data_IF_968798289637
#
_entry.id   IF_968798289637
#
_cell.length_a   1.000
_cell.length_b   1.000
_cell.length_c   1.000
_cell.angle_alpha   90.00
_cell.angle_beta   90.00
_cell.angle_gamma   90.00
#
_symmetry.space_group_name_H-M   'P 1'
#
loop_
_entity.id
_entity.type
_entity.pdbx_description
1 polymer ?
#
# COMPACT_ATOMS: atom_id res chain seq x y z
N UNK A 1 9.58 -10.23 7.58
CA UNK A 1 8.65 -9.09 8.08
C UNK A 1 7.15 -8.37 6.87
N UNK A 2 5.99 -8.59 7.54
CA UNK A 2 4.82 -7.68 7.25
C UNK A 2 5.01 -6.42 7.02
N UNK A 3 4.21 -5.91 5.81
CA UNK A 3 3.76 -4.37 6.17
C UNK A 3 2.15 -4.71 5.22
N UNK A 4 1.55 -3.38 5.52
CA UNK A 4 0.19 -3.16 4.67
C UNK A 4 0.74 -1.99 4.34
N UNK A 5 -0.24 -2.47 2.45
CA UNK A 5 0.06 -1.43 1.57
C UNK A 5 -1.40 -0.63 0.90
N UNK A 6 -1.64 0.25 1.44
CA UNK A 6 -2.71 1.26 0.41
C UNK A 6 -2.68 2.04 -0.49
N UNK A 7 -3.24 1.90 -1.23
CA UNK A 7 -2.96 2.39 -2.38
C UNK A 7 -3.46 4.15 -2.46
N UNK A 8 -2.65 5.15 -3.28
CA UNK A 8 -2.25 6.60 -2.81
C UNK A 8 -4.12 7.02 -3.43
N UNK A 9 -4.91 6.33 -4.28
CA UNK A 9 -6.34 6.68 -4.25
C UNK A 9 -7.12 6.71 -2.77
N UNK A 10 -7.12 4.93 -2.71
CA UNK A 10 -7.47 5.21 -1.29
C UNK A 10 -7.31 5.96 -0.18
N UNK A 11 -5.78 6.31 0.10
CA UNK A 11 -5.67 7.16 1.01
C UNK A 11 -5.74 8.64 0.91
N UNK A 12 -5.96 9.03 -0.32
CA UNK A 12 -6.48 10.35 -0.78
C UNK A 12 -7.84 10.45 -0.31
N UNK A 13 -8.39 9.41 -0.42
CA UNK A 13 -9.93 9.31 -0.14
C UNK A 13 -10.28 9.39 1.09
N UNK A 14 -9.25 8.51 2.01
CA UNK A 14 -9.44 8.92 3.21
C UNK A 14 -9.45 10.09 4.15
N UNK A 15 -7.93 11.13 3.62
CA UNK A 15 -7.33 12.45 4.12
C UNK A 15 -8.93 13.46 3.85
N UNK A 16 -9.52 13.55 2.46
CA UNK A 16 -10.48 13.80 2.38
C UNK A 16 -11.65 13.60 3.25
N UNK A 17 -12.10 12.50 3.32
CA UNK A 17 -13.14 12.17 4.43
C UNK A 17 -12.64 12.39 6.10
N UNK A 18 -11.49 12.44 6.51
CA UNK A 18 -11.08 12.77 7.73
C UNK A 18 -11.21 14.55 7.60
N UNK A 19 -10.67 15.56 6.79
CA UNK A 19 -10.96 16.68 6.23
C UNK A 19 -12.28 17.09 6.82
N UNK A 20 -13.11 16.63 6.05
CA UNK A 20 -14.56 16.87 5.92
C UNK A 20 -15.69 16.70 7.09
N UNK A 21 -14.84 15.87 8.13
CA UNK A 21 -15.12 15.57 9.59
C UNK A 21 -15.20 16.17 10.50
N UNK A 22 -16.05 16.00 11.78
CA UNK A 22 -16.32 16.55 13.14
C UNK A 22 -15.10 16.22 13.76
N UNK A 23 -14.03 15.40 13.37
CA UNK A 23 -13.43 14.42 14.28
C UNK A 23 -11.64 15.25 14.42
N UNK A 24 -11.26 15.07 15.92
CA UNK A 24 -10.30 16.15 15.80
C UNK A 24 -9.49 14.92 16.60
N UNK A 25 -9.49 13.59 17.39
CA UNK A 25 -8.60 12.73 17.12
C UNK A 25 -7.65 11.94 16.62
N UNK A 26 -6.76 11.85 16.47
CA UNK A 26 -5.71 10.65 15.46
C UNK A 26 -6.88 9.61 15.09
N UNK A 27 -6.56 9.35 13.54
CA UNK A 27 -7.21 8.64 12.89
C UNK A 27 -5.94 8.21 11.56
N UNK A 28 -5.96 6.24 11.76
CA UNK A 28 -5.38 5.21 11.41
C UNK A 28 -6.23 5.65 9.63
N UNK A 29 -5.67 5.98 8.42
CA UNK A 29 -5.79 5.50 7.59
C UNK A 29 -4.77 4.76 6.66
N UNK A 30 -5.18 3.62 6.38
CA UNK A 30 -4.39 3.03 5.63
C UNK A 30 -5.26 1.26 5.11
N UNK A 31 -4.89 0.26 4.97
CA UNK A 31 -4.87 -0.96 4.73
C UNK A 31 -4.73 -1.65 5.76
N UNK A 32 -5.77 -2.55 6.46
CA UNK A 32 -5.30 -3.54 7.04
C UNK A 32 -5.38 -5.05 6.65
N UNK A 33 -4.91 -4.80 5.17
CA UNK A 33 -4.44 -6.26 4.75
C UNK A 33 -2.98 -6.61 4.77
N UNK A 34 -2.33 -7.43 5.34
CA UNK A 34 -1.22 -7.58 5.80
C UNK A 34 -0.65 -8.94 4.51
N UNK A 35 0.89 -8.51 4.15
CA UNK A 35 1.67 -9.38 3.25
C UNK A 35 2.82 -8.91 3.52
N UNK A 36 3.15 -10.33 3.32
CA UNK A 36 4.95 -10.77 3.49
C UNK A 36 5.95 -9.66 2.41
N UNK A 37 7.03 -9.34 2.82
CA UNK A 37 7.84 -8.69 1.86
C UNK A 37 8.19 -9.60 0.84
N UNK A 38 7.89 -10.95 0.70
CA UNK A 38 8.37 -12.01 -0.26
C UNK A 38 7.04 -11.96 -1.21
N UNK A 39 6.07 -12.08 -1.14
CA UNK A 39 4.50 -12.03 -1.49
C UNK A 39 4.79 -10.72 -2.04
N UNK A 40 5.10 -9.92 -1.70
CA UNK A 40 5.45 -8.17 -2.24
C UNK A 40 6.22 -8.41 -3.70
N UNK A 41 7.06 -8.61 -3.67
CA UNK A 41 8.40 -8.87 -4.07
C UNK A 41 8.08 -9.80 -5.77
N UNK A 42 6.90 -10.98 -5.14
CA UNK A 42 6.40 -12.04 -6.19
C UNK A 42 5.42 -11.77 -6.93
N UNK A 43 4.68 -10.78 -6.38
CA UNK A 43 3.30 -10.05 -7.47
C UNK A 43 3.82 -8.71 -8.15
N UNK A 44 5.11 -8.05 -7.47
CA UNK A 44 5.85 -7.07 -8.25
C UNK A 44 6.64 -7.75 -9.76
N UNK A 45 7.16 -8.90 -9.48
CA UNK A 45 7.94 -9.71 -10.53
C UNK A 45 6.45 -10.36 -11.62
N UNK A 46 5.93 -10.70 -11.04
CA UNK A 46 4.85 -11.65 -11.80
C UNK A 46 4.24 -9.92 -12.87
N UNK A 47 3.38 -8.93 -12.01
CA UNK A 47 3.07 -8.08 -13.10
C UNK A 47 3.88 -7.35 -13.68
N UNK A 48 5.17 -7.30 -13.70
CA UNK A 48 6.19 -6.50 -14.67
C UNK A 48 6.31 -7.58 -15.92
N UNK A 49 6.19 -8.75 -14.90
CA UNK A 49 6.62 -9.93 -16.45
C UNK A 49 8.22 -9.96 -16.34
N UNK A 50 8.93 -9.67 -15.38
CA UNK A 50 10.09 -9.93 -14.81
C UNK A 50 11.11 -11.21 -14.89
N UNK A 51 12.24 -11.29 -15.32
CA UNK A 51 13.17 -12.30 -15.09
C UNK A 51 14.36 -12.13 -14.05
N UNK A 52 13.95 -11.19 -12.81
CA UNK A 52 14.90 -10.84 -12.09
C UNK A 52 14.85 -11.46 -10.72
N UNK A 53 16.06 -12.00 -10.54
CA UNK A 53 16.43 -12.98 -9.01
C UNK A 53 15.64 -12.25 -7.74
N UNK A 54 14.58 -13.20 -6.75
CA UNK A 54 14.98 -12.22 -5.41
C UNK A 54 15.85 -12.81 -4.74
N UNK A 55 16.44 -12.23 -3.98
CA UNK A 55 17.62 -12.03 -3.64
C UNK A 55 17.65 -11.71 -1.71
N UNK A 56 17.40 -12.63 -0.83
CA UNK A 56 17.65 -12.44 0.89
C UNK A 56 18.66 -11.39 1.41
N UNK A 57 18.40 -10.56 2.04
CA UNK A 57 19.15 -9.74 2.88
C UNK A 57 18.77 -9.96 4.48
N UNK A 58 19.50 -9.35 5.03
CA UNK A 58 19.30 -9.59 6.65
C UNK A 58 18.49 -8.20 7.17
N UNK A 59 17.22 -8.83 8.15
CA UNK A 59 16.62 -7.10 8.05
C UNK A 59 17.23 -6.02 9.12
N UNK A 60 16.59 -4.99 8.48
CA UNK A 60 17.79 -3.95 9.31
C UNK A 60 17.19 -3.74 10.47
N UNK A 61 18.09 -3.50 11.49
CA UNK A 61 17.98 -3.73 13.42
C UNK A 61 16.77 -2.89 13.39
N UNK A 62 16.25 -1.71 13.05
CA UNK A 62 15.47 -0.77 13.55
C UNK A 62 14.19 -1.01 12.54
N UNK A 63 13.78 -2.02 11.73
CA UNK A 63 12.84 -2.02 11.07
C UNK A 63 11.46 -3.55 11.80
N UNK A 64 10.66 -2.51 11.95
CA UNK A 64 9.37 -3.26 12.73
C UNK A 64 9.29 -4.85 11.99
N UNK A 65 8.81 -5.85 12.61
CA UNK A 65 8.81 -6.99 12.26
C UNK A 65 7.14 -7.20 11.63
N UNK A 66 6.50 -6.36 11.79
CA UNK A 66 4.70 -6.35 11.77
C UNK A 66 4.61 -4.71 11.54
N UNK A 67 3.57 -3.96 10.43
CA UNK A 67 2.84 -3.28 10.50
C UNK A 67 1.60 -3.36 10.04
N UNK A 68 0.42 -3.42 10.91
CA UNK A 68 -0.69 -3.34 10.26
C UNK A 68 -2.07 -2.30 10.99
N UNK A 69 -2.04 -1.45 10.07
CA UNK A 69 -3.25 -0.56 11.03
C UNK A 69 -4.26 -0.68 11.37
N UNK A 70 -5.26 -0.72 12.21
CA UNK A 70 -5.82 -1.19 12.83
C UNK A 70 -6.99 0.54 12.13
N UNK A 71 -8.01 -0.06 11.43
CA UNK A 71 -8.82 1.59 10.49
C UNK A 71 -9.97 1.45 11.25
N UNK A 72 -11.07 0.87 12.22
CA UNK A 72 -11.27 1.42 13.11
C UNK A 72 -12.74 2.07 13.11
N UNK A 73 -11.97 3.21 13.23
CA UNK A 73 -12.22 4.19 13.68
C UNK A 73 -12.60 4.98 12.15
N UNK A 74 -11.79 4.82 11.18
CA UNK A 74 -12.01 5.26 9.54
C UNK A 74 -13.22 4.56 9.04
N UNK A 75 -13.75 3.65 9.43
CA UNK A 75 -14.76 3.19 9.33
C UNK A 75 -16.00 3.73 10.17
N UNK A 76 -16.03 3.48 11.40
CA UNK A 76 -16.87 3.82 11.99
C UNK A 76 -17.38 5.56 12.06
N UNK A 77 -16.33 6.35 11.66
CA UNK A 77 -16.37 7.91 11.93
C UNK A 77 -16.50 8.48 10.57
N UNK A 78 -15.94 8.34 9.51
CA UNK A 78 -15.31 8.44 8.29
C UNK A 78 -16.07 7.65 7.35
N UNK A 79 -16.93 6.39 7.69
CA UNK A 79 -17.44 5.31 6.29
C UNK A 79 -16.30 5.26 5.48
N UNK A 80 -15.07 5.46 5.42
CA UNK A 80 -14.14 5.21 4.81
C UNK A 80 -13.09 3.65 4.80
N UNK A 81 -12.95 3.05 3.91
CA UNK A 81 -11.99 1.73 3.87
C UNK A 81 -11.42 1.44 2.71
N UNK A 82 -10.66 1.27 2.28
CA UNK A 82 -9.46 1.30 1.01
C UNK A 82 -10.59 0.22 0.34
N UNK A 83 -10.45 0.42 -1.15
CA UNK A 83 -11.01 -0.44 -1.97
C UNK A 83 -10.15 -1.26 -2.67
N UNK A 84 -9.33 -0.73 -3.03
CA UNK A 84 -8.36 -1.14 -4.27
C UNK A 84 -7.26 -2.56 -3.73
N UNK A 85 -7.18 -3.93 -4.05
CA UNK A 85 -6.75 -4.71 -3.60
C UNK A 85 -4.78 -4.12 -4.10
N UNK A 86 -4.29 -5.46 -3.25
CA UNK A 86 -2.74 -5.08 -3.33
C UNK A 86 -1.90 -4.97 -5.23
N UNK A 87 -2.52 -6.04 -5.22
CA UNK A 87 -2.31 -6.68 -7.21
C UNK A 87 -2.67 -5.36 -7.56
N UNK A 88 -3.98 -5.13 -7.92
CA UNK A 88 -4.67 -4.06 -8.77
C UNK A 88 -3.27 -2.59 -8.28
N UNK A 89 -3.39 -2.10 -7.63
CA UNK A 89 -2.48 -0.73 -7.11
C UNK A 89 -0.77 -1.19 -7.60
N UNK A 90 -0.63 -2.58 -7.44
CA UNK A 90 1.10 -2.61 -8.37
C UNK A 90 0.41 -2.41 -9.76
N UNK A 91 -0.45 -3.10 -10.38
CA UNK A 91 -0.77 -2.89 -12.31
C UNK A 91 -0.68 -1.83 -12.49
N UNK A 92 -1.64 -0.91 -12.06
CA UNK A 92 -1.79 0.70 -12.06
C UNK A 92 -0.11 1.52 -11.85
N UNK A 93 0.39 1.08 -10.75
CA UNK A 93 1.68 1.76 -10.69
C UNK A 93 2.74 1.26 -11.94
N UNK A 94 3.08 -0.08 -12.28
CA UNK A 94 3.45 -0.61 -12.98
C UNK A 94 3.32 -0.03 -14.46
N UNK A 95 1.67 0.30 -14.86
CA UNK A 95 1.40 1.11 -15.87
C UNK A 95 1.93 2.57 -15.72
N UNK A 96 1.62 3.39 -14.79
CA UNK A 96 2.47 4.69 -14.84
C UNK A 96 4.06 4.90 -14.75
N UNK A 97 4.26 3.38 -14.24
CA UNK A 97 6.29 3.80 -14.73
C UNK A 97 6.53 3.49 -16.40
N UNK A 98 5.74 2.33 -16.92
CA UNK A 98 6.24 1.91 -18.31
C UNK A 98 5.70 3.69 -18.92
N UNK A 99 5.08 4.05 -19.14
CA UNK A 99 4.64 5.50 -19.30
C UNK A 99 5.73 6.54 -18.79
N UNK A 100 5.87 6.61 -18.05
CA UNK A 100 6.73 7.88 -17.41
C UNK A 100 8.56 7.24 -17.63
N UNK A 101 8.52 5.98 -18.24
CA UNK A 101 9.96 6.25 -18.53
C UNK A 101 10.28 5.89 -19.92
N UNK A 102 8.78 5.64 -20.59
CA UNK A 102 8.97 5.66 -22.26
C UNK A 102 9.06 7.05 -22.57
N UNK A 103 8.87 8.06 -21.81
CA UNK A 103 9.37 9.56 -22.41
C UNK A 103 10.72 9.82 -22.25
N UNK A 104 11.92 9.11 -21.28
CA UNK A 104 13.03 9.23 -21.13
C UNK A 104 14.00 8.51 -22.20
N UNK A 105 13.50 8.04 -23.20
CA UNK A 105 13.83 7.60 -24.37
C UNK A 105 13.57 8.00 -25.80
#
# INVERSE_FOLDING_TARGET
QTRSFCYVEDEIRGFLALLDSDVVEPVNIGNPDEFTMLELAEIVREVVGSSSEIVFRPLPVDDPAQRQPDITKARDRLGWEPTIALREGIERTVEHFRESLAVLD
#
